data_IF_491702329773
#
_entry.id   IF_491702329773
#
_cell.length_a   1.000
_cell.length_b   1.000
_cell.length_c   1.000
_cell.angle_alpha   90.00
_cell.angle_beta   90.00
_cell.angle_gamma   90.00
#
_symmetry.space_group_name_H-M   'P 1'
#
loop_
_entity.id
_entity.type
_entity.pdbx_description
1 polymer ?
#
# COMPACT_ATOMS: atom_id res chain seq x y z
N UNK A 1 -20.58 -12.00 -4.88
CA UNK A 1 -21.14 -10.71 -4.70
C UNK A 1 -20.20 -9.45 -5.12
N UNK A 2 -21.05 -8.83 -6.12
CA UNK A 2 -20.00 -7.85 -6.66
C UNK A 2 -20.55 -6.35 -5.31
N UNK A 3 -19.03 -6.65 -5.01
CA UNK A 3 -19.23 -5.43 -3.90
C UNK A 3 -19.03 -3.87 -4.73
N UNK A 4 -20.17 -3.19 -4.05
CA UNK A 4 -20.15 -1.74 -5.36
C UNK A 4 -19.58 -1.23 -4.84
N UNK A 5 -18.52 -0.40 -5.80
CA UNK A 5 -17.42 0.47 -5.45
C UNK A 5 -17.92 1.69 -4.91
N UNK A 6 -17.49 2.26 -4.06
CA UNK A 6 -17.85 3.49 -3.28
C UNK A 6 -17.40 4.24 -4.09
N UNK A 7 -18.05 5.49 -4.23
CA UNK A 7 -18.06 6.86 -4.91
C UNK A 7 -16.64 7.41 -5.10
N UNK A 8 -16.27 6.81 -4.11
CA UNK A 8 -14.32 7.74 -3.94
C UNK A 8 -13.47 7.05 -4.85
N UNK A 9 -14.03 5.71 -5.12
CA UNK A 9 -13.29 4.77 -5.50
C UNK A 9 -13.49 4.66 -7.42
N UNK A 10 -15.12 5.04 -7.71
CA UNK A 10 -14.86 4.91 -8.55
C UNK A 10 -14.72 6.70 -8.86
N UNK A 11 -14.48 7.83 -8.36
CA UNK A 11 -14.01 8.64 -8.40
C UNK A 11 -12.38 9.43 -8.75
N UNK A 12 -11.63 8.54 -8.15
CA UNK A 12 -10.52 8.31 -7.49
C UNK A 12 -9.62 6.95 -8.74
N UNK A 13 -10.24 6.93 -10.41
CA UNK A 13 -9.49 5.19 -10.60
C UNK A 13 -8.23 5.33 -10.56
N UNK A 14 -7.63 6.00 -11.00
CA UNK A 14 -5.79 6.25 -10.67
C UNK A 14 -5.59 6.38 -9.55
N UNK A 15 -4.31 5.32 -9.25
CA UNK A 15 -3.63 5.08 -8.27
C UNK A 15 -3.05 6.78 -7.67
N UNK A 16 -2.58 7.46 -7.95
CA UNK A 16 -1.56 8.48 -7.46
C UNK A 16 -3.18 9.64 -7.25
N UNK A 17 -3.91 9.23 -8.10
CA UNK A 17 -4.67 10.53 -7.58
C UNK A 17 -5.75 9.98 -6.15
N UNK A 18 -5.74 9.06 -6.33
CA UNK A 18 -6.61 8.04 -5.30
C UNK A 18 -5.71 8.42 -3.74
N UNK A 19 -4.18 8.15 -3.74
CA UNK A 19 -3.20 8.31 -2.98
C UNK A 19 -2.86 10.07 -2.47
N UNK A 20 -2.95 10.69 -3.80
CA UNK A 20 -2.92 12.20 -3.33
C UNK A 20 -3.98 12.71 -2.16
N UNK A 21 -5.42 11.93 -2.84
CA UNK A 21 -6.54 12.22 -1.93
C UNK A 21 -6.27 12.01 -0.56
N UNK A 22 -5.98 10.89 -0.48
CA UNK A 22 -5.45 10.31 1.79
C UNK A 22 -4.78 11.09 1.60
N UNK A 23 -3.75 11.20 1.01
CA UNK A 23 -2.54 12.66 1.53
C UNK A 23 -3.09 13.75 1.90
N UNK A 24 -4.13 14.30 1.51
CA UNK A 24 -4.41 15.54 1.45
C UNK A 24 -5.37 16.03 2.51
N UNK A 25 -6.25 14.17 3.33
CA UNK A 25 -7.36 14.34 4.03
C UNK A 25 -6.09 14.12 5.32
N UNK A 26 -5.24 13.20 5.49
CA UNK A 26 -4.34 13.37 6.31
C UNK A 26 -3.88 14.61 7.06
N UNK A 27 -2.88 15.28 5.87
CA UNK A 27 -2.49 16.66 6.37
C UNK A 27 -3.77 17.47 6.87
N UNK A 28 -4.87 17.86 6.14
CA UNK A 28 -6.53 18.56 7.07
C UNK A 28 -6.38 17.85 8.07
N UNK A 29 -6.42 16.45 8.84
CA UNK A 29 -6.86 16.23 10.25
C UNK A 29 -5.32 16.53 10.75
N UNK A 30 -4.07 16.52 10.01
CA UNK A 30 -3.22 16.49 11.11
C UNK A 30 -3.64 18.16 11.23
N UNK A 31 -3.71 19.20 10.44
CA UNK A 31 -3.51 20.45 10.58
C UNK A 31 -4.72 21.19 11.52
N UNK A 32 -5.52 20.28 11.69
CA UNK A 32 -6.62 20.18 12.24
C UNK A 32 -6.18 20.49 14.05
N UNK A 33 -5.95 19.10 14.37
CA UNK A 33 -4.69 18.79 15.20
C UNK A 33 -3.84 19.57 15.70
N UNK A 34 -2.95 20.49 15.31
CA UNK A 34 -1.64 20.51 15.39
C UNK A 34 -2.31 22.29 15.46
N UNK A 35 -1.14 23.06 16.65
CA UNK A 35 -1.07 24.59 16.58
C UNK A 35 -0.74 25.19 14.90
N UNK A 36 -1.22 26.24 14.74
CA UNK A 36 -1.06 27.15 13.57
C UNK A 36 0.44 26.94 12.81
N UNK A 37 1.25 27.16 13.51
CA UNK A 37 2.86 27.25 13.52
C UNK A 37 3.14 25.96 12.70
N UNK A 38 2.62 25.20 12.80
CA UNK A 38 2.93 23.65 12.64
C UNK A 38 2.13 23.49 11.60
N UNK A 39 0.84 23.78 10.93
CA UNK A 39 0.25 23.71 10.40
C UNK A 39 1.20 23.50 8.46
N UNK A 40 0.69 22.60 8.02
CA UNK A 40 1.60 22.26 6.81
C UNK A 40 0.61 22.92 5.57
N UNK A 41 1.04 23.65 4.61
CA UNK A 41 0.60 24.61 3.51
C UNK A 41 1.17 24.33 2.35
N UNK A 42 0.78 24.25 0.93
CA UNK A 42 1.36 24.06 -0.39
C UNK A 42 1.26 22.97 -0.80
N UNK A 43 2.58 22.58 -1.57
CA UNK A 43 2.53 21.29 -1.73
C UNK A 43 3.02 19.97 -1.35
N UNK A 44 2.15 18.83 -1.64
CA UNK A 44 2.40 17.48 -0.83
C UNK A 44 3.66 17.23 -1.42
N UNK A 45 4.55 16.88 -0.07
CA UNK A 45 5.73 16.20 0.13
C UNK A 45 5.69 14.67 -0.19
N UNK A 46 6.79 14.36 -0.38
CA UNK A 46 7.45 12.95 -0.96
C UNK A 46 6.79 11.82 0.33
N UNK A 47 7.39 12.41 1.59
CA UNK A 47 7.27 12.28 2.80
C UNK A 47 6.00 11.49 3.18
N UNK A 48 4.93 13.10 2.65
CA UNK A 48 3.65 12.86 3.14
C UNK A 48 2.81 11.82 2.41
N UNK A 49 2.98 12.16 1.21
CA UNK A 49 2.71 10.62 -0.01
C UNK A 49 3.40 9.06 0.92
N UNK A 50 4.28 8.78 1.21
CA UNK A 50 4.97 7.49 1.45
C UNK A 50 4.54 7.65 2.88
N UNK A 51 4.32 8.31 3.59
CA UNK A 51 3.22 8.36 5.00
C UNK A 51 2.00 7.62 5.08
N UNK A 52 1.04 8.37 3.93
CA UNK A 52 -0.33 8.33 3.71
C UNK A 52 -0.26 6.97 2.99
N UNK A 53 0.90 6.39 1.95
CA UNK A 53 0.53 4.82 1.43
C UNK A 53 0.61 3.90 2.45
N UNK A 54 1.50 3.67 3.33
CA UNK A 54 2.01 3.17 4.58
C UNK A 54 1.02 3.19 5.41
N UNK A 55 0.32 3.99 5.59
CA UNK A 55 -1.00 4.28 6.43
C UNK A 55 -2.23 3.79 5.76
N UNK A 56 -2.20 3.76 4.82
CA UNK A 56 -4.05 2.50 3.65
C UNK A 56 -2.99 1.44 3.65
N UNK A 57 -2.16 1.22 3.71
CA UNK A 57 -1.72 -0.41 3.81
C UNK A 57 -1.90 -1.07 4.75
N UNK A 58 -1.64 -0.32 6.39
CA UNK A 58 -1.75 -0.80 7.35
C UNK A 58 -3.21 -0.92 8.15
N UNK A 59 -3.71 0.24 7.60
CA UNK A 59 -5.56 0.09 7.64
C UNK A 59 -6.43 -1.01 6.83
N UNK A 60 -5.88 -1.38 5.85
CA UNK A 60 -6.35 -2.61 4.85
C UNK A 60 -5.69 -3.42 5.94
N UNK A 61 -4.73 -4.17 6.01
CA UNK A 61 -3.92 -4.79 6.98
C UNK A 61 -4.88 -5.24 8.09
N UNK A 62 -4.95 -4.39 9.05
CA UNK A 62 -5.79 -4.22 10.17
C UNK A 62 -7.31 -4.48 9.99
N UNK A 63 -7.45 -4.17 9.09
CA UNK A 63 -9.31 -4.92 8.87
C UNK A 63 -9.44 -6.09 8.00
N UNK A 64 -8.36 -6.39 7.80
CA UNK A 64 -8.48 -8.42 7.12
C UNK A 64 -7.88 -8.78 7.56
N UNK A 65 -6.65 -8.91 8.23
CA UNK A 65 -5.86 -9.78 9.20
C UNK A 65 -6.00 -9.06 10.67
N UNK A 66 -6.98 -9.60 11.10
CA UNK A 66 -6.98 -8.71 12.87
C UNK A 66 -5.96 -9.71 13.92
N UNK A 67 -5.76 -11.05 13.12
CA UNK A 67 -4.92 -11.57 13.90
C UNK A 67 -3.54 -12.86 12.82
N UNK A 68 -2.84 -12.82 13.17
CA UNK A 68 -1.55 -13.75 12.35
C UNK A 68 -1.58 -15.08 12.29
N UNK A 69 -2.91 -15.57 12.80
CA UNK A 69 -3.53 -16.87 12.92
C UNK A 69 -4.41 -16.99 12.04
N UNK A 70 -4.92 -15.83 11.52
CA UNK A 70 -6.01 -15.60 10.06
C UNK A 70 -5.28 -16.56 8.71
N UNK A 71 -3.86 -16.31 8.40
CA UNK A 71 -3.46 -16.48 7.45
C UNK A 71 -2.40 -17.98 8.01
N UNK A 72 -3.01 -19.16 7.46
CA UNK A 72 -2.86 -20.60 8.08
C UNK A 72 -1.68 -21.10 6.98
N UNK A 73 -1.57 -20.44 5.80
CA UNK A 73 -1.07 -20.74 4.40
C UNK A 73 0.27 -20.00 4.89
N UNK A 74 0.67 -19.04 4.96
CA UNK A 74 1.80 -18.56 4.77
C UNK A 74 2.42 -17.72 5.92
N UNK A 75 3.76 -18.22 6.16
CA UNK A 75 4.40 -17.65 7.28
C UNK A 75 4.40 -16.31 7.70
N UNK A 76 3.71 -15.13 8.57
CA UNK A 76 3.21 -14.11 8.48
C UNK A 76 3.96 -13.99 9.72
N UNK A 77 4.48 -12.45 9.77
CA UNK A 77 5.07 -12.03 11.21
C UNK A 77 4.67 -10.49 10.82
N UNK A 78 4.81 -9.67 12.15
CA UNK A 78 4.70 -8.03 12.21
C UNK A 78 5.73 -7.78 12.34
N UNK A 79 6.28 -6.42 11.31
CA UNK A 79 7.20 -5.44 11.84
C UNK A 79 6.87 -4.14 11.15
N UNK A 80 7.65 -3.11 12.18
CA UNK A 80 7.03 -2.14 12.23
C UNK A 80 5.52 -2.04 11.76
N UNK A 81 4.45 -2.55 12.12
CA UNK A 81 3.43 -2.45 12.26
C UNK A 81 2.40 -2.85 11.17
N UNK A 82 3.61 -3.27 10.04
CA UNK A 82 2.87 -4.25 8.70
C UNK A 82 3.30 -5.62 9.13
N UNK A 83 1.86 -6.33 8.32
CA UNK A 83 2.15 -7.78 8.28
C UNK A 83 3.31 -7.71 6.67
N UNK A 84 4.06 -9.15 7.34
CA UNK A 84 4.96 -9.23 6.06
C UNK A 84 5.20 -10.60 5.89
N UNK A 85 5.44 -11.68 4.86
CA UNK A 85 5.53 -12.49 4.62
C UNK A 85 6.95 -13.64 4.80
N UNK A 86 6.89 -14.26 5.81
CA UNK A 86 8.84 -15.07 5.70
C UNK A 86 8.67 -15.41 4.57
N UNK A 87 9.59 -15.49 3.70
CA UNK A 87 9.77 -16.31 1.76
C UNK A 87 10.62 -16.99 2.87
N UNK A 88 10.70 -18.11 1.62
CA UNK A 88 11.71 -19.69 1.76
C UNK A 88 12.78 -19.27 1.35
N UNK A 89 13.35 -18.00 0.78
CA UNK A 89 14.82 -17.79 0.26
C UNK A 89 15.32 -16.32 1.42
N UNK A 90 14.98 -17.04 2.44
CA UNK A 90 15.57 -15.82 3.62
C UNK A 90 16.82 -16.02 3.80
N UNK A 91 17.54 -17.31 3.14
CA UNK A 91 19.07 -16.94 3.10
C UNK A 91 20.08 -16.78 2.07
N UNK A 92 19.18 -15.97 1.15
CA UNK A 92 19.93 -15.35 0.19
C UNK A 92 19.90 -13.65 0.72
N UNK A 93 21.65 -13.34 0.22
CA UNK A 93 22.20 -11.71 0.49
C UNK A 93 21.11 -11.07 -0.74
N UNK A 94 19.85 -10.27 -0.30
CA UNK A 94 18.93 -9.63 -0.91
C UNK A 94 18.61 -8.74 0.02
N UNK A 95 17.58 -7.85 -0.65
CA UNK A 95 16.78 -7.04 -0.21
C UNK A 95 16.03 -7.17 1.30
N UNK A 96 15.86 -6.78 2.67
CA UNK A 96 15.03 -6.77 3.36
C UNK A 96 13.31 -7.10 2.88
N UNK A 97 13.51 -6.17 1.98
CA UNK A 97 11.63 -6.09 2.08
C UNK A 97 11.98 -6.92 0.62
N UNK A 98 12.44 -7.56 -0.19
CA UNK A 98 12.49 -8.66 -1.01
C UNK A 98 12.25 -9.87 -0.21
N UNK A 99 13.03 -10.34 0.92
CA UNK A 99 13.00 -11.58 1.68
C UNK A 99 11.80 -11.74 2.36
N UNK A 100 11.24 -10.43 2.54
CA UNK A 100 9.90 -10.00 3.28
C UNK A 100 9.30 -8.93 2.87
N UNK A 101 8.66 -9.71 1.84
CA UNK A 101 7.08 -8.87 1.11
C UNK A 101 6.22 -8.58 1.98
N UNK A 102 5.91 -7.20 1.71
CA UNK A 102 4.29 -6.67 2.86
C UNK A 102 2.86 -7.58 2.02
N UNK A 103 2.77 -7.77 3.45
CA UNK A 103 1.37 -8.61 2.79
C UNK A 103 0.51 -7.87 2.54
N UNK A 104 -0.32 -7.71 0.71
CA UNK A 104 -1.33 -6.85 0.24
C UNK A 104 -2.75 -7.99 0.34
N UNK A 105 -3.65 -7.31 0.67
CA UNK A 105 -5.33 -8.05 0.16
C UNK A 105 -5.20 -8.01 -1.36
N UNK A 106 -5.94 -9.38 -1.85
CA UNK A 106 -6.02 -9.36 -3.34
C UNK A 106 -7.59 -8.55 -3.95
N UNK A 107 -8.63 -8.62 -2.57
CA UNK A 107 -9.88 -7.83 -2.92
C UNK A 107 -10.04 -6.95 -1.87
N UNK A 108 -9.06 -5.68 -2.30
CA UNK A 108 -9.36 -4.46 -1.62
C UNK A 108 -8.92 -3.53 -3.06
N UNK A 109 -9.26 -2.26 -2.97
CA UNK A 109 -9.27 -1.58 -4.45
C UNK A 109 -8.09 -0.79 -4.20
N UNK A 110 -7.50 -0.78 -3.23
CA UNK A 110 -6.33 -0.32 -3.34
C UNK A 110 -5.24 -0.94 -4.06
N UNK A 111 -5.10 -2.44 -3.74
CA UNK A 111 -4.93 -3.68 -4.51
C UNK A 111 -4.77 -3.21 -5.79
N UNK A 112 -6.23 -3.31 -6.34
CA UNK A 112 -6.34 -3.45 -7.53
C UNK A 112 -5.68 -2.36 -8.44
N UNK A 113 -6.03 -1.08 -7.89
CA UNK A 113 -5.22 -0.03 -8.29
C UNK A 113 -4.31 0.63 -8.40
N UNK A 114 -3.08 -0.64 -7.61
CA UNK A 114 -1.82 -0.36 -7.81
C UNK A 114 -1.38 -1.75 -8.82
N UNK A 115 -2.34 -2.65 -8.79
CA UNK A 115 -2.14 -3.68 -9.77
C UNK A 115 -2.38 -3.21 -11.68
N UNK A 116 -3.52 -2.53 -11.55
CA UNK A 116 -3.51 -1.51 -12.71
C UNK A 116 -2.81 -0.78 -12.92
N UNK A 117 -2.15 0.07 -12.21
CA UNK A 117 -0.98 1.11 -12.21
C UNK A 117 0.37 0.43 -12.41
N UNK A 118 0.85 -0.58 -12.21
CA UNK A 118 2.01 -0.89 -12.48
C UNK A 118 1.80 -1.79 -13.93
N UNK A 119 0.54 -2.15 -13.99
CA UNK A 119 0.74 -2.97 -15.51
C UNK A 119 0.86 -1.93 -16.39
N UNK A 120 -0.02 -1.10 -16.56
CA UNK A 120 -0.08 0.09 -17.33
C UNK A 120 1.48 0.97 -17.87
N UNK A 121 2.16 0.71 -16.44
CA UNK A 121 3.42 1.82 -16.01
C UNK A 121 4.74 0.35 -17.18
N UNK A 122 4.23 -0.69 -17.04
CA UNK A 122 4.70 -1.86 -17.53
C UNK A 122 4.48 -2.13 -18.81
N UNK A 123 3.64 -1.40 -19.47
CA UNK A 123 3.43 -0.90 -20.91
C UNK A 123 2.65 -2.48 -21.04
N UNK A 124 1.46 -2.82 -20.15
CA UNK A 124 0.93 -4.15 -20.61
C UNK A 124 1.10 -5.58 -20.68
N UNK A 125 2.58 -5.39 -19.93
CA UNK A 125 3.08 -6.94 -19.74
C UNK A 125 2.13 -7.72 -19.23
N UNK A 126 2.45 -8.80 -19.37
CA UNK A 126 2.30 -10.24 -19.51
C UNK A 126 2.12 -10.47 -17.58
N UNK A 127 1.40 -11.36 -17.25
CA UNK A 127 1.26 -11.28 -15.35
C UNK A 127 2.97 -11.88 -14.65
N UNK A 128 3.59 -12.55 -15.36
CA UNK A 128 5.26 -13.17 -14.89
C UNK A 128 5.82 -12.04 -14.95
N UNK A 129 5.91 -10.89 -15.67
CA UNK A 129 6.79 -9.41 -15.96
C UNK A 129 6.15 -8.59 -15.08
N UNK A 130 4.89 -8.57 -14.89
CA UNK A 130 4.36 -7.78 -13.48
C UNK A 130 4.68 -8.30 -12.46
N UNK A 131 4.65 -9.45 -12.26
CA UNK A 131 4.48 -10.07 -10.55
C UNK A 131 6.77 -9.86 -10.50
N UNK A 132 7.29 -9.76 -11.57
CA UNK A 132 8.75 -9.39 -11.10
C UNK A 132 9.20 -8.03 -10.80
N UNK A 133 8.06 -7.06 -11.66
CA UNK A 133 8.47 -5.83 -11.15
C UNK A 133 7.64 -5.43 -9.69
N UNK A 134 6.86 -5.93 -9.37
CA UNK A 134 5.94 -6.10 -7.94
C UNK A 134 7.74 -6.07 -7.05
N UNK A 135 8.10 -7.01 -7.25
CA UNK A 135 9.29 -7.12 -6.00
C UNK A 135 10.04 -6.22 -5.63
N UNK A 136 9.91 -5.28 -7.36
CA UNK A 136 11.01 -3.98 -7.07
C UNK A 136 10.76 -2.75 -7.03
N UNK A 137 9.46 -2.50 -7.20
CA UNK A 137 8.47 -1.35 -6.68
C UNK A 137 8.55 -1.31 -5.35
N UNK A 138 7.85 -1.93 -4.56
CA UNK A 138 8.07 -2.17 -3.57
C UNK A 138 9.58 -1.88 -2.36
N UNK A 139 10.37 -2.25 -3.05
CA UNK A 139 12.00 -1.48 -2.52
C UNK A 139 12.04 -0.32 -3.08
N UNK A 140 11.97 0.57 -2.01
CA UNK A 140 12.53 1.68 -2.02
C UNK A 140 14.18 1.52 -1.61
#
# INVERSE_FOLDING_TARGET
>A
MEEELPWYAKKFSKFHSFLRLVTWVLRFVNNARSSIDKSKEGILFLEEIESAEIRIIRSTQAHSFPDEKSIPILCVFRDDNNIRVKTRITKRIDSPLFLSPILLLNNCIFTQRLIEYLHIENYHTGTQLLLSSFVKSIGY
#
